data_IF_382326234370
#
_entry.id   IF_382326234370
#
_cell.length_a   1.000
_cell.length_b   1.000
_cell.length_c   1.000
_cell.angle_alpha   90.00
_cell.angle_beta   90.00
_cell.angle_gamma   90.00
#
_symmetry.space_group_name_H-M   'P 1'
#
loop_
_entity.id
_entity.type
_entity.pdbx_description
1 polymer ?
#
# COMPACT_ATOMS: atom_id res chain seq x y z
N UNK A 1 31.42 -84.60 -22.61
CA UNK A 1 31.84 -83.41 -21.37
C UNK A 1 30.59 -82.49 -21.61
N UNK A 2 30.00 -82.14 -20.82
CA UNK A 2 28.95 -81.41 -21.22
C UNK A 2 29.67 -79.36 -21.55
N UNK A 3 29.06 -79.04 -22.31
CA UNK A 3 29.15 -77.48 -22.52
C UNK A 3 28.37 -76.61 -21.51
N UNK A 4 28.64 -75.62 -20.77
CA UNK A 4 28.48 -74.83 -19.65
C UNK A 4 28.56 -73.56 -20.30
N UNK A 5 27.64 -73.06 -20.78
CA UNK A 5 27.97 -71.14 -21.18
C UNK A 5 27.48 -70.51 -19.76
N UNK A 6 27.93 -69.88 -19.42
CA UNK A 6 27.85 -69.15 -18.65
C UNK A 6 26.57 -68.03 -18.97
N UNK A 7 25.16 -67.73 -19.30
CA UNK A 7 24.44 -67.03 -18.98
C UNK A 7 24.74 -65.78 -18.55
N UNK A 8 24.64 -64.91 -18.77
CA UNK A 8 25.15 -63.16 -18.67
C UNK A 8 23.45 -63.12 -18.00
N UNK A 9 22.69 -63.52 -17.21
CA UNK A 9 21.19 -63.09 -16.41
C UNK A 9 21.50 -61.67 -16.84
N UNK A 10 20.29 -61.02 -17.40
CA UNK A 10 19.95 -59.91 -17.15
C UNK A 10 19.55 -59.04 -15.80
N UNK A 11 20.49 -58.64 -15.01
CA UNK A 11 19.39 -58.08 -13.61
C UNK A 11 18.96 -56.90 -13.81
N UNK A 12 17.22 -57.30 -13.50
CA UNK A 12 16.50 -56.12 -13.52
C UNK A 12 16.46 -55.16 -12.49
N UNK A 13 17.32 -55.51 -11.51
CA UNK A 13 17.11 -54.70 -10.11
C UNK A 13 18.44 -53.58 -10.43
N UNK A 14 19.03 -53.35 -12.15
CA UNK A 14 19.41 -51.47 -12.25
C UNK A 14 18.59 -50.78 -13.44
N UNK A 15 16.94 -50.63 -12.19
CA UNK A 15 16.08 -49.89 -12.40
C UNK A 15 16.57 -49.19 -11.64
N UNK A 16 16.99 -48.09 -12.09
CA UNK A 16 17.62 -46.65 -11.77
C UNK A 16 16.60 -45.99 -10.96
N UNK A 17 16.12 -46.07 -9.01
CA UNK A 17 15.46 -45.46 -8.48
C UNK A 17 15.01 -43.62 -8.83
N UNK A 18 13.93 -43.16 -9.44
CA UNK A 18 14.06 -41.24 -9.92
C UNK A 18 14.15 -40.76 -8.17
N UNK A 19 14.79 -40.32 -7.74
CA UNK A 19 15.67 -40.60 -6.81
C UNK A 19 14.39 -38.53 -6.49
N UNK A 20 13.65 -39.10 -5.62
CA UNK A 20 12.86 -37.97 -4.82
C UNK A 20 13.71 -36.39 -4.82
N UNK A 21 13.15 -35.28 -5.13
CA UNK A 21 13.96 -34.13 -5.43
C UNK A 21 13.86 -33.47 -3.44
N UNK A 22 15.50 -33.71 -3.11
CA UNK A 22 15.28 -33.14 -1.47
C UNK A 22 15.39 -31.71 -1.36
N UNK A 23 15.05 -31.34 -0.57
CA UNK A 23 15.42 -29.60 0.20
C UNK A 23 17.05 -29.24 -0.28
N UNK A 24 17.19 -30.50 0.11
CA UNK A 24 19.13 -30.19 0.64
C UNK A 24 19.85 -30.20 -0.60
N UNK A 25 19.09 -31.12 -1.81
CA UNK A 25 19.33 -31.65 -3.16
C UNK A 25 19.24 -29.93 -4.04
N UNK A 26 18.18 -29.60 -3.88
CA UNK A 26 17.68 -27.99 -4.07
C UNK A 26 18.55 -26.52 -3.43
N UNK A 27 18.95 -26.52 -2.09
CA UNK A 27 19.88 -25.96 -1.46
C UNK A 27 21.40 -25.91 -2.41
N UNK A 28 21.85 -27.01 -2.13
CA UNK A 28 23.07 -27.62 -2.91
C UNK A 28 23.56 -27.60 -4.18
N UNK A 29 22.47 -26.74 -5.14
CA UNK A 29 21.75 -26.28 -6.83
C UNK A 29 22.36 -28.29 -7.26
N UNK A 30 22.58 -28.80 -6.75
CA UNK A 30 22.53 -30.39 -7.94
C UNK A 30 21.23 -30.40 -8.88
N UNK A 31 20.14 -29.82 -8.14
CA UNK A 31 19.25 -30.42 -9.53
C UNK A 31 19.05 -29.42 -10.35
N UNK A 32 19.88 -27.99 -10.37
CA UNK A 32 20.22 -26.99 -11.88
C UNK A 32 21.40 -27.59 -12.39
N UNK A 33 22.04 -29.05 -12.13
CA UNK A 33 23.16 -29.46 -12.73
C UNK A 33 22.77 -30.71 -13.64
N UNK A 34 21.23 -31.01 -13.46
CA UNK A 34 20.93 -31.96 -14.22
C UNK A 34 20.55 -31.34 -15.63
N UNK A 35 20.46 -32.71 -16.57
CA UNK A 35 20.72 -32.30 -18.63
C UNK A 35 19.39 -32.12 -18.78
N UNK A 36 18.44 -32.13 -17.97
CA UNK A 36 16.57 -31.89 -18.26
C UNK A 36 16.70 -30.21 -18.18
N UNK A 37 17.94 -29.85 -16.81
CA UNK A 37 17.44 -28.02 -16.88
C UNK A 37 18.21 -27.70 -17.21
N UNK A 38 19.64 -27.88 -17.95
CA UNK A 38 20.27 -27.62 -18.36
C UNK A 38 20.18 -27.11 -20.10
N UNK A 39 19.21 -27.94 -20.34
CA UNK A 39 18.88 -28.09 -21.76
C UNK A 39 17.46 -26.75 -22.42
N UNK A 40 17.04 -26.71 -20.76
CA UNK A 40 15.76 -25.44 -20.48
C UNK A 40 16.54 -24.26 -19.73
N UNK A 41 17.79 -23.95 -19.71
CA UNK A 41 18.32 -23.15 -19.25
C UNK A 41 17.61 -21.68 -19.58
N UNK A 42 17.59 -21.06 -20.94
CA UNK A 42 16.98 -20.19 -21.38
C UNK A 42 15.56 -20.05 -20.36
N UNK A 43 14.71 -20.47 -20.33
CA UNK A 43 13.52 -20.61 -19.72
C UNK A 43 13.71 -20.48 -18.04
N UNK A 44 14.82 -20.87 -17.58
CA UNK A 44 15.03 -20.44 -16.50
C UNK A 44 15.42 -19.32 -15.71
N UNK A 45 16.16 -18.59 -16.57
CA UNK A 45 16.77 -17.29 -16.75
C UNK A 45 16.00 -16.44 -16.89
N UNK A 46 14.64 -16.94 -17.72
CA UNK A 46 13.68 -15.86 -17.47
C UNK A 46 12.61 -15.77 -16.51
N UNK A 47 12.60 -16.99 -16.01
CA UNK A 47 11.52 -17.29 -14.57
C UNK A 47 12.56 -16.19 -13.05
N UNK A 48 14.01 -16.15 -13.43
CA UNK A 48 14.75 -15.88 -12.71
C UNK A 48 14.80 -14.32 -12.73
N UNK A 49 14.39 -13.84 -14.00
CA UNK A 49 14.36 -11.96 -14.23
C UNK A 49 13.22 -11.92 -13.87
N UNK A 50 12.36 -12.68 -14.25
CA UNK A 50 10.72 -12.27 -13.41
C UNK A 50 10.53 -12.43 -11.80
N UNK A 51 11.23 -13.01 -11.49
CA UNK A 51 11.10 -13.64 -9.87
C UNK A 51 12.12 -11.86 -9.70
N UNK A 52 12.75 -11.39 -9.83
CA UNK A 52 13.54 -10.02 -9.72
C UNK A 52 12.98 -9.32 -9.90
N UNK A 53 12.51 -8.92 -11.33
CA UNK A 53 11.10 -8.02 -11.32
C UNK A 53 10.12 -7.97 -10.59
N UNK A 54 9.35 -9.18 -9.86
CA UNK A 54 8.64 -9.09 -9.07
C UNK A 54 8.73 -8.92 -7.75
N UNK A 55 10.29 -8.92 -7.33
CA UNK A 55 10.86 -8.63 -6.09
C UNK A 55 10.85 -7.09 -6.24
N UNK A 56 11.74 -6.42 -7.39
CA UNK A 56 11.28 -4.96 -7.44
C UNK A 56 10.12 -4.03 -7.22
N UNK A 57 9.26 -4.89 -7.79
CA UNK A 57 7.83 -3.91 -8.09
C UNK A 57 7.06 -4.30 -6.36
N UNK A 58 7.28 -5.37 -6.34
CA UNK A 58 6.78 -5.20 -5.05
C UNK A 58 7.10 -4.71 -3.91
N UNK A 59 8.70 -3.94 -3.78
CA UNK A 59 9.01 -3.61 -2.36
C UNK A 59 8.61 -1.96 -2.97
N UNK A 60 8.64 -1.77 -4.23
CA UNK A 60 8.28 -0.24 -4.66
C UNK A 60 6.56 -0.31 -4.28
N UNK A 61 6.03 -1.29 -4.56
CA UNK A 61 4.57 -0.95 -4.40
C UNK A 61 3.99 -0.78 -2.76
N UNK A 62 4.98 -1.60 -1.88
CA UNK A 62 5.33 -1.56 -0.24
C UNK A 62 5.29 0.23 0.20
N UNK A 63 6.26 0.67 -0.47
CA UNK A 63 6.56 1.91 0.04
C UNK A 63 5.75 3.02 -0.56
N UNK A 64 5.14 2.66 -1.76
CA UNK A 64 3.86 3.55 -2.09
C UNK A 64 2.57 3.13 -0.96
N UNK A 65 2.36 2.22 -0.95
CA UNK A 65 1.41 1.88 0.35
C UNK A 65 1.63 2.70 1.58
N UNK A 66 2.68 2.57 2.06
CA UNK A 66 3.02 3.25 3.23
C UNK A 66 2.62 5.02 3.04
N UNK A 67 3.35 5.44 2.45
CA UNK A 67 3.14 7.03 1.55
C UNK A 67 1.75 7.09 1.69
N UNK A 68 1.16 6.70 0.75
CA UNK A 68 -0.43 6.65 1.01
C UNK A 68 -1.62 6.81 1.96
N UNK A 69 -0.97 5.58 3.24
CA UNK A 69 -1.10 5.70 4.36
C UNK A 69 -1.19 6.88 5.20
N UNK A 70 0.30 7.46 4.87
CA UNK A 70 0.30 8.76 5.82
C UNK A 70 -0.29 10.12 5.40
N UNK A 71 -0.21 9.88 4.24
CA UNK A 71 -0.81 10.92 3.10
C UNK A 71 -2.69 11.41 3.44
N UNK A 72 -3.03 9.80 3.63
CA UNK A 72 -4.79 10.07 4.13
C UNK A 72 -4.77 10.11 5.53
N UNK A 73 -3.72 9.82 6.11
CA UNK A 73 -3.82 10.70 7.48
C UNK A 73 -3.60 12.22 7.98
N UNK A 74 -3.00 12.50 6.83
CA UNK A 74 -2.72 14.26 7.02
C UNK A 74 -3.91 14.92 6.24
N UNK A 75 -4.16 14.05 5.38
CA UNK A 75 -5.55 14.88 4.61
C UNK A 75 -6.83 14.99 5.75
N UNK A 76 -6.87 13.66 6.49
CA UNK A 76 -8.00 13.15 7.69
C UNK A 76 -7.52 14.71 8.64
N UNK A 77 -6.61 14.82 9.37
CA UNK A 77 -6.17 15.76 10.24
C UNK A 77 -6.43 17.60 9.80
N UNK A 78 -6.05 17.53 8.68
CA UNK A 78 -6.35 19.07 7.73
C UNK A 78 -7.75 18.94 7.62
N UNK A 79 -8.81 17.92 7.22
CA UNK A 79 -10.24 18.27 7.33
C UNK A 79 -10.34 18.87 9.07
N UNK A 80 -9.90 17.87 9.66
CA UNK A 80 -10.45 18.22 11.22
C UNK A 80 -10.08 19.27 11.69
N UNK A 81 -8.69 19.81 11.17
CA UNK A 81 -8.11 21.56 11.81
C UNK A 81 -9.65 22.54 11.16
N UNK A 82 -9.86 22.21 9.84
CA UNK A 82 -10.26 22.93 8.96
C UNK A 82 -11.94 23.25 9.81
N UNK A 83 -12.71 22.00 10.12
CA UNK A 83 -14.08 22.35 10.28
C UNK A 83 -13.59 23.01 11.69
N UNK A 84 -12.47 22.47 12.84
CA UNK A 84 -12.96 23.17 13.93
C UNK A 84 -12.33 24.79 13.83
N UNK A 85 -11.36 25.06 13.20
CA UNK A 85 -10.93 26.75 12.86
C UNK A 85 -12.42 27.35 12.19
N UNK A 86 -13.33 26.72 11.07
CA UNK A 86 -14.55 27.40 10.87
C UNK A 86 -15.49 27.35 12.03
N UNK A 87 -15.47 26.31 12.69
CA UNK A 87 -16.25 26.26 14.00
C UNK A 87 -15.88 27.21 14.85
N UNK A 88 -14.93 27.75 15.34
CA UNK A 88 -13.89 28.99 16.23
C UNK A 88 -14.58 30.33 15.74
N UNK A 89 -14.01 30.21 14.11
CA UNK A 89 -14.98 31.60 13.82
C UNK A 89 -16.04 31.63 13.63
N UNK A 90 -17.17 30.54 13.32
CA UNK A 90 -18.13 30.83 13.65
C UNK A 90 -19.03 31.30 14.73
N UNK A 91 -18.34 30.49 15.95
CA UNK A 91 -18.41 30.94 17.57
C UNK A 91 -18.08 32.41 17.55
N UNK A 92 -16.88 32.96 17.60
CA UNK A 92 -15.92 34.12 17.78
C UNK A 92 -17.04 35.48 17.09
N UNK A 93 -18.02 34.91 15.27
CA UNK A 93 -18.53 35.78 15.08
C UNK A 93 -20.31 35.95 15.58
N UNK A 94 -20.62 34.74 16.62
CA UNK A 94 -21.94 34.99 17.07
C UNK A 94 -22.53 36.35 17.41
N UNK A 95 -23.20 36.57 17.25
CA UNK A 95 -24.04 37.92 18.00
C UNK A 95 -23.83 37.89 19.48
N UNK A 96 -24.07 37.01 20.08
CA UNK A 96 -24.11 36.69 21.63
C UNK A 96 -22.66 36.86 22.31
N UNK A 97 -21.64 36.28 21.18
CA UNK A 97 -20.33 36.48 21.79
C UNK A 97 -19.47 38.23 21.11
N UNK A 98 -20.09 38.43 20.29
CA UNK A 98 -19.77 39.78 20.21
C UNK A 98 -20.26 40.72 20.74
N UNK A 99 -21.34 40.95 21.01
CA UNK A 99 -22.08 41.61 22.53
C UNK A 99 -21.01 41.49 23.83
N UNK A 100 -20.32 39.95 23.77
CA UNK A 100 -20.07 39.78 24.90
C UNK A 100 -18.60 40.40 24.96
N UNK A 101 -18.05 40.97 23.71
CA UNK A 101 -16.74 41.38 23.54
C UNK A 101 -16.73 42.91 23.33
N UNK A 102 -17.85 42.93 23.09
CA UNK A 102 -18.07 44.49 23.01
C UNK A 102 -18.24 45.07 24.58
N UNK A 103 -18.82 44.51 25.10
CA UNK A 103 -19.55 44.70 26.98
C UNK A 103 -18.13 44.86 27.69
N UNK A 104 -17.15 43.89 27.34
CA UNK A 104 -16.27 43.55 27.49
C UNK A 104 -15.18 44.94 27.67
N UNK A 105 -15.21 44.99 26.66
CA UNK A 105 -13.87 46.36 25.72
C UNK A 105 -14.51 47.77 25.73
N UNK A 106 -15.70 47.45 26.47
CA UNK A 106 -16.16 48.95 27.08
C UNK A 106 -16.53 50.06 25.66
N UNK A 107 -16.98 49.33 24.29
CA UNK A 107 -16.66 50.11 23.47
C UNK A 107 -18.40 50.86 23.09
N UNK A 108 -19.37 50.97 24.12
CA UNK A 108 -20.37 51.83 24.08
C UNK A 108 -21.25 51.54 22.81
N UNK A 109 -21.07 50.66 22.37
CA UNK A 109 -22.70 50.24 21.50
C UNK A 109 -23.03 49.11 21.91
N UNK A 110 -24.63 49.83 21.30
CA UNK A 110 -25.78 49.08 21.25
C UNK A 110 -26.24 48.13 20.57
N UNK A 111 -26.82 47.07 20.56
CA UNK A 111 -27.57 45.99 19.76
C UNK A 111 -28.97 46.46 18.98
N UNK A 112 -29.28 47.07 17.91
CA UNK A 112 -30.06 47.59 17.25
C UNK A 112 -31.18 46.66 17.08
N UNK A 113 -32.35 46.85 18.14
CA UNK A 113 -33.59 45.79 18.33
C UNK A 113 -34.65 46.31 17.16
N UNK A 114 -34.84 47.77 16.51
CA UNK A 114 -35.12 47.69 15.25
C UNK A 114 -34.67 47.54 14.13
N UNK A 115 -35.74 46.97 13.40
CA UNK A 115 -35.12 46.21 11.88
C UNK A 115 -35.01 47.46 10.72
N UNK A 116 -34.06 47.22 9.82
CA UNK A 116 -33.54 48.34 9.19
C UNK A 116 -34.31 49.07 8.06
N UNK A 117 -34.73 49.96 8.09
CA UNK A 117 -35.65 50.92 7.59
C UNK A 117 -35.78 51.34 6.18
N UNK A 118 -36.30 50.77 5.06
CA UNK A 118 -36.19 51.42 3.85
C UNK A 118 -36.06 52.69 3.53
N UNK A 119 -35.08 53.53 3.21
CA UNK A 119 -34.92 55.02 2.63
C UNK A 119 -35.77 55.00 1.37
N UNK A 120 -36.88 55.38 1.38
CA UNK A 120 -37.88 55.41 -0.10
C UNK A 120 -37.76 56.71 -0.18
N UNK A 121 -37.08 56.75 -0.97
CA UNK A 121 -36.91 58.59 -1.77
C UNK A 121 -38.09 58.93 -2.88
N UNK A 122 -39.05 59.47 -2.19
CA UNK A 122 -39.65 60.36 -2.69
C UNK A 122 -39.43 61.54 -4.12
N UNK A 123 -39.41 61.28 -5.08
CA UNK A 123 -39.32 62.48 -5.82
C UNK A 123 -40.85 63.19 -6.24
N UNK A 124 -40.78 64.28 -5.70
CA UNK A 124 -41.59 65.31 -5.87
C UNK A 124 -41.92 65.61 -7.12
#
# INVERSE_FOLDING_TARGET
MSREKKNIEFDPSIEEKEKSLSFRDLLDGNVLTRKAVLKQSRFILLLVLIAFLSIANRNHAEKTVIHLNRLQSDVKELRARSISTSSELVRISRQSEVKRLVNTYELGLEENLEPPKKLIQNEE
#
